data_IF_332260223476
#
_entry.id   IF_332260223476
#
_cell.length_a   1.000
_cell.length_b   1.000
_cell.length_c   1.000
_cell.angle_alpha   90.00
_cell.angle_beta   90.00
_cell.angle_gamma   90.00
#
_symmetry.space_group_name_H-M   'P 1'
#
loop_
_entity.id
_entity.type
_entity.pdbx_description
1 polymer ?
#
# COMPACT_ATOMS: atom_id res chain seq x y z
N UNK A 1 -0.33 13.42 -6.32
CA UNK A 1 -0.85 13.86 -5.69
C UNK A 1 -1.73 12.53 -5.31
N UNK A 2 -2.98 11.84 -6.23
CA UNK A 2 -2.78 10.76 -6.03
C UNK A 2 -2.32 9.69 -5.26
N UNK A 3 -1.46 9.09 -5.76
CA UNK A 3 -0.87 7.79 -4.68
C UNK A 3 -0.60 8.45 -3.31
N UNK A 4 -0.43 9.55 -2.99
CA UNK A 4 0.05 10.06 -1.57
C UNK A 4 -1.05 9.85 -0.85
N UNK A 5 -2.04 10.39 -1.24
CA UNK A 5 -3.99 10.89 -0.52
C UNK A 5 -4.39 9.31 -0.48
N UNK A 6 -4.13 8.23 -1.54
CA UNK A 6 -4.66 7.14 -0.98
C UNK A 6 -3.74 6.30 -0.27
N UNK A 7 -2.71 6.30 -0.35
CA UNK A 7 -1.53 5.82 0.31
C UNK A 7 -1.97 6.16 1.90
N UNK A 8 -2.22 7.73 2.47
CA UNK A 8 -2.57 7.67 3.60
C UNK A 8 -4.08 7.23 4.12
N UNK A 9 -4.93 7.46 3.60
CA UNK A 9 -6.41 6.68 3.45
C UNK A 9 -6.43 5.13 4.33
N UNK A 10 -5.49 4.40 3.01
CA UNK A 10 -4.85 3.37 2.87
C UNK A 10 -4.47 2.91 4.79
N UNK A 11 -3.41 3.99 5.17
CA UNK A 11 -2.32 3.86 6.17
C UNK A 11 -3.40 3.82 7.55
N UNK A 12 -4.53 4.45 7.26
CA UNK A 12 -5.98 5.39 8.56
C UNK A 12 -6.23 3.91 8.76
N UNK A 13 -6.88 3.25 7.19
CA UNK A 13 -7.30 1.74 7.34
C UNK A 13 -7.19 0.50 8.47
N UNK A 14 -5.32 0.58 8.14
CA UNK A 14 -4.62 -0.51 8.32
C UNK A 14 -4.62 -0.28 9.68
N UNK A 15 -4.86 0.53 10.37
CA UNK A 15 -4.51 1.17 12.23
C UNK A 15 -5.92 0.37 12.26
N UNK A 16 -6.97 1.06 11.42
CA UNK A 16 -8.16 0.02 12.49
C UNK A 16 -8.64 -1.37 12.13
N UNK A 17 -7.96 -1.75 10.64
CA UNK A 17 -7.91 -3.13 10.70
C UNK A 17 -6.94 -3.81 12.27
N UNK A 18 -5.81 -3.56 12.29
CA UNK A 18 -4.77 -3.77 13.28
C UNK A 18 -5.32 -3.81 14.88
N UNK A 19 -6.14 -2.87 14.84
CA UNK A 19 -6.68 -3.21 15.93
C UNK A 19 -7.81 -4.15 16.16
N UNK A 20 -9.15 -4.44 15.00
CA UNK A 20 -9.70 -5.15 15.07
C UNK A 20 -9.69 -6.70 15.37
N UNK A 21 -8.18 -6.83 14.65
CA UNK A 21 -7.86 -8.25 14.24
C UNK A 21 -7.18 -8.46 15.45
N UNK A 22 -6.61 -7.77 16.14
CA UNK A 22 -6.49 -7.75 17.56
C UNK A 22 -7.36 -8.08 18.86
N UNK A 23 -8.22 -7.56 18.20
CA UNK A 23 -9.82 -7.98 19.01
C UNK A 23 -9.92 -9.41 18.84
N UNK A 24 -9.89 -9.74 18.06
CA UNK A 24 -10.10 -10.82 17.21
C UNK A 24 -9.33 -11.96 17.78
N UNK A 25 -8.28 -12.05 17.64
CA UNK A 25 -6.69 -12.68 18.49
C UNK A 25 -7.09 -12.98 19.62
N UNK A 26 -7.23 -12.16 20.80
CA UNK A 26 -7.84 -12.04 21.82
C UNK A 26 -8.36 -13.11 22.41
N UNK A 27 -10.23 -12.94 21.31
CA UNK A 27 -11.15 -13.11 22.07
C UNK A 27 -11.05 -14.97 21.71
N UNK A 28 -10.42 -15.47 20.48
CA UNK A 28 -10.24 -16.49 20.17
C UNK A 28 -8.85 -17.50 20.75
N UNK A 29 -8.28 -16.50 22.00
CA UNK A 29 -6.97 -16.65 22.40
C UNK A 29 -5.95 -17.01 21.26
N UNK A 30 -5.90 -16.45 20.26
CA UNK A 30 -4.72 -17.07 19.48
C UNK A 30 -3.58 -15.61 19.54
N UNK A 31 -2.16 -15.99 19.93
CA UNK A 31 -0.98 -15.30 19.95
C UNK A 31 -0.48 -14.50 18.54
N UNK A 32 -0.28 -13.77 18.38
CA UNK A 32 -0.42 -12.37 17.26
C UNK A 32 1.28 -13.10 17.10
N UNK A 33 2.12 -13.54 18.38
CA UNK A 33 3.14 -14.37 18.15
C UNK A 33 3.38 -15.20 16.87
N UNK A 34 2.31 -16.08 17.02
CA UNK A 34 2.58 -17.89 16.45
C UNK A 34 1.72 -17.67 15.00
N UNK A 35 2.66 -17.09 13.64
CA UNK A 35 1.83 -17.45 12.51
C UNK A 35 1.40 -18.34 11.83
N UNK A 36 1.57 -19.86 12.70
CA UNK A 36 0.42 -20.85 11.99
C UNK A 36 -1.04 -20.95 12.84
N UNK A 37 -0.98 -20.28 14.65
CA UNK A 37 -2.19 -20.04 14.65
C UNK A 37 -3.12 -18.68 13.75
N UNK A 38 -2.42 -17.79 13.56
CA UNK A 38 -2.63 -16.94 12.72
C UNK A 38 -3.60 -17.11 12.02
N UNK A 39 -2.83 -18.06 10.66
CA UNK A 39 -3.16 -18.40 9.69
C UNK A 39 -4.29 -19.27 9.64
N UNK A 40 -4.37 -20.32 10.65
CA UNK A 40 -5.64 -20.72 10.70
C UNK A 40 -6.97 -20.05 11.22
N UNK A 41 -6.40 -19.22 12.20
CA UNK A 41 -7.41 -18.37 12.68
C UNK A 41 -8.34 -17.65 11.68
N UNK A 42 -7.22 -16.56 10.72
CA UNK A 42 -7.56 -16.11 8.99
C UNK A 42 -8.19 -17.04 8.05
N UNK A 43 -7.91 -18.76 8.22
CA UNK A 43 -9.14 -19.08 7.32
C UNK A 43 -10.75 -19.87 7.54
N UNK A 44 -10.65 -19.39 8.85
CA UNK A 44 -11.87 -20.17 9.51
C UNK A 44 -12.55 -18.82 10.19
N UNK A 45 -12.04 -18.11 10.09
CA UNK A 45 -13.24 -16.22 10.40
C UNK A 45 -12.96 -15.36 9.46
N UNK A 46 -13.95 -15.20 8.72
CA UNK A 46 -14.36 -13.99 7.99
C UNK A 46 -13.46 -12.73 7.96
N UNK A 47 -13.81 -12.27 9.07
CA UNK A 47 -13.74 -11.11 9.53
C UNK A 47 -11.91 -10.72 9.77
N UNK A 48 -11.44 -11.85 10.42
CA UNK A 48 -10.12 -11.98 10.46
C UNK A 48 -9.60 -12.27 9.44
N UNK A 49 -9.93 -12.66 8.04
CA UNK A 49 -9.22 -12.48 7.10
C UNK A 49 -9.66 -11.73 6.45
N UNK A 50 -10.49 -10.10 6.65
CA UNK A 50 -11.07 -9.52 6.05
C UNK A 50 -10.09 -8.49 6.45
N UNK A 51 -9.94 -8.08 7.60
CA UNK A 51 -8.75 -7.32 8.50
C UNK A 51 -7.20 -7.49 7.97
N UNK A 52 -6.75 -8.99 8.41
CA UNK A 52 -5.64 -9.12 7.88
C UNK A 52 -5.41 -9.14 6.24
N UNK A 53 -6.25 -8.96 5.03
CA UNK A 53 -6.33 -8.69 3.95
C UNK A 53 -6.00 -6.83 3.62
N UNK A 54 -6.60 -6.18 4.54
CA UNK A 54 -6.50 -4.83 4.50
C UNK A 54 -5.08 -4.67 4.47
N UNK A 55 -4.56 -5.31 6.14
CA UNK A 55 -3.23 -4.75 6.49
C UNK A 55 -2.48 -5.58 5.30
N UNK A 56 -2.45 -6.05 4.56
CA UNK A 56 -1.54 -6.69 3.77
C UNK A 56 -1.54 -5.97 2.13
N UNK A 57 -2.83 -5.43 1.95
CA UNK A 57 -2.84 -4.33 0.82
C UNK A 57 -2.56 -2.89 1.05
N UNK A 58 -2.44 -2.53 2.33
CA UNK A 58 -1.38 -1.59 2.47
C UNK A 58 0.11 -1.76 2.60
N UNK A 59 0.52 -2.69 3.15
CA UNK A 59 1.99 -3.20 2.45
C UNK A 59 2.20 -3.33 1.68
N UNK A 60 1.08 -3.89 0.80
CA UNK A 60 2.11 -3.83 -0.81
C UNK A 60 1.50 -2.38 -1.48
N UNK A 61 0.94 -1.55 -1.06
CA UNK A 61 0.72 -0.41 -1.79
C UNK A 61 1.91 0.69 -1.38
N UNK A 62 2.22 0.49 -0.10
CA UNK A 62 3.00 0.89 0.24
C UNK A 62 4.65 0.65 -0.12
N UNK A 63 4.70 -0.54 -0.57
CA UNK A 63 5.72 -0.87 -0.69
C UNK A 63 6.20 -1.13 -2.48
N UNK A 64 5.06 -0.41 -3.31
CA UNK A 64 5.15 -1.34 -4.71
C UNK A 64 4.47 0.05 -5.35
N UNK A 65 3.36 0.79 -4.87
CA UNK A 65 2.53 1.78 -5.89
C UNK A 65 3.14 3.35 -5.16
N UNK A 66 3.39 3.40 -3.75
CA UNK A 66 3.71 4.75 -3.21
C UNK A 66 5.64 5.33 -3.64
N UNK A 67 6.19 4.50 -3.97
CA UNK A 67 7.88 4.94 -4.55
C UNK A 67 7.21 5.39 -5.58
N UNK A 68 6.50 6.08 -6.44
CA UNK A 68 6.00 6.23 -7.95
C UNK A 68 6.01 7.44 -7.17
N UNK A 69 5.56 8.45 -6.45
CA UNK A 69 5.13 9.87 -6.28
C UNK A 69 6.65 10.08 -5.77
N UNK A 70 7.83 9.49 -5.40
CA UNK A 70 8.86 10.18 -5.58
C UNK A 70 9.53 9.95 -6.41
N UNK A 71 9.32 9.33 -7.53
CA UNK A 71 10.02 8.96 -9.22
C UNK A 71 9.27 10.28 -9.34
N UNK A 72 8.14 10.60 -9.51
CA UNK A 72 7.36 11.99 -10.35
C UNK A 72 7.73 13.38 -9.70
N UNK A 73 8.35 13.40 -8.42
CA UNK A 73 8.90 14.39 -7.83
C UNK A 73 10.27 14.62 -8.08
N UNK A 74 10.78 13.58 -8.43
CA UNK A 74 12.54 14.04 -8.69
C UNK A 74 12.72 14.14 -10.05
N UNK A 75 11.55 13.81 -11.09
CA UNK A 75 11.62 13.94 -12.17
C UNK A 75 11.20 15.79 -12.87
N UNK A 76 10.23 15.74 -11.71
CA UNK A 76 9.71 17.32 -11.81
C UNK A 76 10.59 18.19 -11.33
N UNK A 77 11.77 18.09 -10.50
CA UNK A 77 12.29 18.66 -9.95
C UNK A 77 13.47 18.77 -10.88
N UNK A 78 13.71 18.06 -11.90
CA UNK A 78 14.62 18.47 -12.44
C UNK A 78 14.61 19.59 -13.57
N UNK A 79 13.77 19.62 -14.13
CA UNK A 79 13.25 20.98 -14.64
C UNK A 79 13.85 20.72 -15.78
N UNK A 80 13.89 19.58 -16.30
CA UNK A 80 14.55 18.78 -17.71
C UNK A 80 13.79 19.43 -18.30
N UNK A 81 13.98 20.44 -19.96
CA UNK A 81 12.89 21.15 -20.83
C UNK A 81 13.89 20.62 -22.42
N UNK A 82 14.69 19.57 -22.26
CA UNK A 82 15.36 19.37 -23.54
C UNK A 82 14.54 18.31 -24.34
N UNK A 83 13.12 18.20 -24.09
CA UNK A 83 12.07 18.18 -24.89
C UNK A 83 11.73 18.79 -25.68
N UNK A 84 12.06 20.20 -25.81
CA UNK A 84 11.71 21.33 -26.61
C UNK A 84 12.67 21.93 -27.43
N UNK A 85 14.24 21.13 -27.15
CA UNK A 85 14.82 21.22 -27.97
C UNK A 85 14.82 20.39 -28.77
N UNK A 86 13.99 19.37 -29.34
CA UNK A 86 13.89 18.49 -30.62
C UNK A 86 13.61 19.03 -31.91
N UNK A 87 14.44 18.89 -32.52
CA UNK A 87 13.97 19.71 -34.20
C UNK A 87 12.41 18.94 -34.36
N UNK A 88 11.80 19.85 -35.02
CA UNK A 88 10.60 19.13 -35.73
C UNK A 88 10.38 18.18 -37.10
N UNK A 89 11.27 18.35 -37.48
CA UNK A 89 12.16 17.31 -38.82
C UNK A 89 12.34 15.56 -37.87
N UNK A 90 12.30 15.79 -36.52
CA UNK A 90 12.74 14.39 -35.87
C UNK A 90 11.33 13.89 -35.60
N UNK A 91 10.24 14.55 -35.55
CA UNK A 91 9.03 14.23 -35.92
C UNK A 91 8.22 13.50 -37.38
N UNK A 92 9.18 14.21 -38.14
CA UNK A 92 8.36 14.07 -39.72
C UNK A 92 8.61 12.32 -40.14
N UNK A 93 7.79 11.36 -39.90
CA UNK A 93 7.93 10.29 -40.46
C UNK A 93 6.40 10.32 -40.86
#
# INVERSE_FOLDING_TARGET
>A
MGNITLGWLLFWQAGIAAEKLAGIMKEKGVDAGDPGAVKELVKDHREAAFYQGKIYSVRYYVKHVLPQAKALAVSIKTEDLSCLDIAEESFAL
#
